data_IF_082289545101
#
_entry.id   IF_082289545101
#
_cell.length_a   1.000
_cell.length_b   1.000
_cell.length_c   1.000
_cell.angle_alpha   90.00
_cell.angle_beta   90.00
_cell.angle_gamma   90.00
#
_symmetry.space_group_name_H-M   'P 1'
#
loop_
_entity.id
_entity.type
_entity.pdbx_description
1 polymer ?
#
# COMPACT_ATOMS: atom_id res chain seq x y z
N UNK A 1 20.34 -4.65 1.05
CA UNK A 1 20.26 -4.63 2.15
C UNK A 1 19.72 -5.78 2.48
N UNK A 2 18.20 -4.92 3.22
CA UNK A 2 17.20 -6.09 3.59
C UNK A 2 16.99 -7.20 3.19
N UNK A 3 16.70 -7.30 1.72
CA UNK A 3 16.43 -8.62 1.38
C UNK A 3 17.38 -9.53 1.76
N UNK A 4 18.40 -9.40 1.65
CA UNK A 4 19.73 -10.75 2.05
C UNK A 4 19.79 -10.56 3.49
N UNK A 5 19.70 -10.05 4.80
CA UNK A 5 19.41 -9.97 5.73
C UNK A 5 18.15 -10.76 6.04
N UNK A 6 17.41 -10.61 5.48
CA UNK A 6 15.78 -11.86 5.75
C UNK A 6 16.21 -12.82 4.94
N UNK A 7 16.76 -13.31 4.21
CA UNK A 7 16.90 -14.45 3.37
C UNK A 7 18.10 -15.35 4.66
N UNK A 8 19.02 -14.39 5.19
CA UNK A 8 20.08 -14.61 6.27
C UNK A 8 19.06 -15.27 8.22
N UNK A 9 17.80 -14.72 7.73
CA UNK A 9 17.44 -15.06 9.09
C UNK A 9 17.69 -13.74 10.14
N UNK A 10 18.63 -12.61 9.88
CA UNK A 10 18.57 -12.09 10.29
C UNK A 10 17.21 -10.75 10.47
N UNK A 11 16.40 -11.12 10.71
CA UNK A 11 15.21 -10.48 10.74
C UNK A 11 15.08 -8.98 11.53
N UNK A 12 15.59 -8.89 12.55
CA UNK A 12 15.55 -7.45 13.08
C UNK A 12 16.33 -6.63 12.42
N UNK A 13 17.70 -6.68 11.88
CA UNK A 13 18.40 -5.65 11.18
C UNK A 13 18.14 -5.45 9.51
N UNK A 14 17.46 -6.86 9.06
CA UNK A 14 16.81 -6.37 8.10
C UNK A 14 15.17 -5.51 7.91
N UNK A 15 14.83 -5.50 9.42
CA UNK A 15 13.57 -4.58 9.22
C UNK A 15 14.19 -3.17 9.59
N UNK A 16 15.36 -3.17 10.17
CA UNK A 16 15.84 -1.34 10.47
C UNK A 16 16.27 -1.56 9.39
N UNK A 17 16.87 -2.19 8.41
CA UNK A 17 17.29 -1.77 7.03
C UNK A 17 15.70 -1.15 6.26
N UNK A 18 14.48 -2.01 6.14
CA UNK A 18 13.45 -1.50 5.63
C UNK A 18 13.04 -0.40 5.92
N UNK A 19 13.11 -0.13 7.13
CA UNK A 19 12.40 1.06 8.08
C UNK A 19 12.87 2.31 7.51
N UNK A 20 14.33 1.83 7.34
CA UNK A 20 15.28 2.88 7.18
C UNK A 20 14.87 3.34 5.77
N UNK A 21 14.92 2.58 5.20
CA UNK A 21 14.25 3.02 3.46
C UNK A 21 13.36 3.50 2.97
N UNK A 22 12.43 3.10 4.13
CA UNK A 22 10.56 3.56 4.13
C UNK A 22 10.88 4.96 4.50
N UNK A 23 11.69 5.19 5.49
CA UNK A 23 12.03 6.93 6.11
C UNK A 23 12.73 7.50 5.09
N UNK A 24 13.87 7.33 4.21
CA UNK A 24 14.31 7.57 3.17
C UNK A 24 13.82 8.39 2.09
N UNK A 25 12.93 7.40 1.73
CA UNK A 25 11.75 7.22 0.95
C UNK A 25 10.84 8.48 0.94
N UNK A 26 10.33 8.97 2.20
CA UNK A 26 9.66 10.00 2.42
C UNK A 26 9.73 11.12 2.36
N UNK A 27 11.65 11.14 3.04
CA UNK A 27 12.06 12.36 3.05
C UNK A 27 12.54 13.16 1.90
N UNK A 28 12.94 11.74 0.41
CA UNK A 28 13.19 12.46 -0.76
C UNK A 28 11.85 12.71 -0.98
N UNK A 29 10.86 12.19 -0.68
CA UNK A 29 9.78 12.53 -1.55
C UNK A 29 9.29 14.17 -0.91
N UNK A 30 9.69 14.37 -0.29
CA UNK A 30 9.81 15.97 0.15
C UNK A 30 10.41 17.14 -0.22
N UNK A 31 11.68 16.54 0.13
CA UNK A 31 12.99 17.35 -0.82
C UNK A 31 12.88 17.59 -2.39
N UNK A 32 12.31 16.31 -3.08
CA UNK A 32 12.10 16.35 -4.49
C UNK A 32 11.32 17.77 -4.85
N UNK A 33 10.19 17.94 -3.79
CA UNK A 33 9.02 19.06 -4.23
C UNK A 33 9.84 20.36 -4.25
N UNK A 34 10.67 20.16 -2.94
CA UNK A 34 11.24 21.53 -2.91
C UNK A 34 12.36 21.71 -3.91
N UNK A 35 13.11 20.85 -4.69
CA UNK A 35 14.52 21.19 -5.34
C UNK A 35 13.85 20.58 -7.00
N UNK A 36 12.34 20.82 -7.67
CA UNK A 36 11.82 20.66 -8.61
C UNK A 36 13.19 20.15 -9.54
N UNK A 37 13.26 19.05 -9.31
CA UNK A 37 14.41 18.15 -9.99
C UNK A 37 13.73 16.47 -10.30
N UNK A 38 13.06 16.85 -11.68
CA UNK A 38 12.25 15.65 -11.97
C UNK A 38 12.65 15.46 -12.88
N UNK A 39 13.32 14.08 -13.16
CA UNK A 39 13.28 13.43 -14.22
C UNK A 39 12.68 12.18 -14.65
N UNK A 40 11.69 11.75 -16.21
CA UNK A 40 11.05 11.11 -16.00
C UNK A 40 11.30 9.58 -15.90
N UNK A 41 12.58 9.36 -16.56
CA UNK A 41 13.85 8.19 -15.85
C UNK A 41 13.57 7.74 -14.84
N UNK A 42 14.29 8.75 -13.88
CA UNK A 42 14.35 8.22 -12.68
C UNK A 42 12.73 8.06 -11.92
N UNK A 43 11.75 8.55 -12.05
CA UNK A 43 10.32 8.05 -11.70
C UNK A 43 10.03 6.91 -11.87
N UNK A 44 10.05 6.34 -13.01
CA UNK A 44 9.86 5.06 -13.74
C UNK A 44 10.76 3.85 -13.05
N UNK A 45 11.51 4.34 -12.65
CA UNK A 45 12.26 3.51 -12.06
C UNK A 45 12.50 3.00 -10.48
N UNK A 46 11.86 4.30 -9.69
CA UNK A 46 11.77 4.42 -8.15
C UNK A 46 10.31 3.63 -8.04
N UNK A 47 9.63 4.20 -8.89
CA UNK A 47 8.01 3.44 -9.21
C UNK A 47 8.45 1.73 -9.76
N UNK A 48 9.22 1.10 -10.29
CA UNK A 48 9.29 0.07 -10.85
C UNK A 48 9.78 -0.83 -9.62
N UNK A 49 11.29 -0.06 -8.48
CA UNK A 49 11.51 -1.10 -7.40
C UNK A 49 10.75 -0.91 -6.86
N UNK A 50 9.80 0.13 -6.35
CA UNK A 50 8.78 0.33 -5.28
C UNK A 50 7.51 -1.04 -5.24
N UNK A 51 7.32 -1.60 -6.89
CA UNK A 51 6.54 -2.35 -6.83
C UNK A 51 7.04 -3.73 -6.84
N UNK A 52 8.19 -4.17 -7.01
CA UNK A 52 8.96 -5.44 -7.06
C UNK A 52 9.71 -5.72 -5.80
N UNK A 53 10.62 -4.60 -5.33
CA UNK A 53 10.94 -4.91 -3.77
C UNK A 53 10.03 -5.88 -2.84
N UNK A 54 8.84 -5.16 -2.58
CA UNK A 54 8.25 -6.21 -1.14
C UNK A 54 8.16 -7.36 -1.51
N UNK A 55 7.36 -7.72 -2.32
CA UNK A 55 6.94 -9.13 -2.69
C UNK A 55 8.39 -10.04 -2.16
N UNK A 56 9.12 -9.70 -2.87
CA UNK A 56 10.72 -9.99 -2.73
C UNK A 56 11.20 -10.42 -1.08
N UNK A 57 10.65 -9.40 -0.54
CA UNK A 57 11.33 -9.22 1.06
C UNK A 57 10.05 -10.33 2.30
N UNK A 58 8.72 -10.65 1.16
CA UNK A 58 8.19 -11.76 1.56
C UNK A 58 8.84 -12.98 1.43
N UNK A 59 8.93 -13.07 0.59
CA UNK A 59 10.02 -13.87 -0.37
C UNK A 59 11.19 -14.95 0.68
N UNK A 60 11.83 -13.91 0.62
CA UNK A 60 13.11 -13.94 1.27
C UNK A 60 13.09 -14.53 2.53
N UNK A 61 12.17 -14.05 3.88
CA UNK A 61 11.89 -13.69 4.92
C UNK A 61 11.19 -15.48 5.04
N UNK A 62 9.93 -15.19 4.15
CA UNK A 62 9.54 -17.23 3.91
C UNK A 62 10.59 -18.16 3.79
N UNK A 63 11.34 -18.11 2.94
CA UNK A 63 12.58 -18.46 2.62
C UNK A 63 13.34 -18.95 3.59
N UNK A 64 13.98 -17.93 4.65
CA UNK A 64 14.52 -18.37 5.88
C UNK A 64 13.78 -18.96 6.68
N UNK A 65 12.48 -18.58 6.88
CA UNK A 65 11.58 -20.09 7.59
C UNK A 65 11.47 -21.15 7.32
N UNK A 66 11.34 -21.29 6.07
CA UNK A 66 10.50 -22.34 5.40
C UNK A 66 11.71 -23.99 5.90
N UNK A 67 12.76 -24.19 6.67
CA UNK A 67 13.76 -25.11 6.99
C UNK A 67 13.30 -25.65 8.37
N UNK A 68 12.52 -24.08 9.24
CA UNK A 68 12.20 -24.28 10.53
C UNK A 68 10.73 -24.21 11.01
N UNK A 69 10.29 -23.95 10.01
CA UNK A 69 8.85 -23.77 10.15
C UNK A 69 8.23 -24.32 8.72
N UNK A 70 7.90 -25.39 8.37
CA UNK A 70 7.38 -25.82 7.00
C UNK A 70 5.93 -25.54 6.62
N UNK A 71 4.85 -25.68 7.97
CA UNK A 71 3.82 -25.25 8.44
C UNK A 71 3.30 -24.38 9.46
N UNK A 72 2.22 -23.30 9.19
CA UNK A 72 1.80 -22.43 9.97
C UNK A 72 0.12 -22.41 9.62
N UNK A 73 -0.20 -22.67 11.23
CA UNK A 73 -1.56 -23.07 11.67
C UNK A 73 -2.26 -23.72 10.91
N UNK A 74 -1.82 -25.14 10.39
CA UNK A 74 -2.22 -26.25 9.33
C UNK A 74 -1.76 -25.63 7.76
N UNK A 75 -0.97 -24.25 6.95
CA UNK A 75 -1.41 -24.21 5.75
C UNK A 75 0.33 -23.89 5.53
N UNK A 76 1.07 -24.62 4.79
CA UNK A 76 2.13 -24.97 4.53
C UNK A 76 2.66 -23.76 3.65
N UNK A 77 4.15 -23.27 4.08
CA UNK A 77 4.91 -22.00 4.08
C UNK A 77 4.73 -22.22 2.49
N UNK A 78 4.80 -22.97 1.41
CA UNK A 78 4.55 -22.93 0.11
C UNK A 78 3.20 -21.64 -0.33
N UNK A 79 2.28 -22.56 0.32
CA UNK A 79 0.74 -21.74 0.18
C UNK A 79 1.00 -20.46 0.24
N UNK A 80 1.24 -19.75 1.65
CA UNK A 80 1.63 -19.17 2.26
C UNK A 80 2.43 -17.80 1.34
N UNK A 81 3.64 -18.23 1.15
CA UNK A 81 4.46 -17.60 -0.43
C UNK A 81 3.61 -17.33 -1.84
N UNK A 82 2.84 -18.09 -2.02
CA UNK A 82 1.88 -18.34 -3.49
C UNK A 82 1.01 -17.82 -3.26
N UNK A 83 -0.35 -17.33 -2.02
CA UNK A 83 -1.16 -16.94 -1.91
C UNK A 83 -0.83 -15.12 -1.22
N UNK A 84 0.34 -14.54 -0.67
CA UNK A 84 0.97 -13.82 -0.78
C UNK A 84 1.27 -12.71 -1.97
N UNK A 85 1.87 -13.55 -2.76
CA UNK A 85 2.48 -13.41 -3.98
C UNK A 85 1.41 -12.90 -5.56
N UNK A 86 0.24 -14.27 -4.99
CA UNK A 86 -0.53 -14.06 -6.13
C UNK A 86 -1.79 -13.25 -5.59
N UNK A 87 -1.82 -12.95 -4.38
CA UNK A 87 -2.99 -12.10 -3.55
C UNK A 87 -2.13 -10.23 -4.24
N UNK A 88 -0.61 -10.33 -3.79
CA UNK A 88 -0.09 -9.07 -4.69
C UNK A 88 -0.47 -8.23 -5.64
N UNK A 89 -0.33 -9.55 -6.75
CA UNK A 89 -0.38 -9.03 -7.97
C UNK A 89 -1.99 -9.27 -8.69
N UNK A 90 -3.07 -9.57 -7.80
CA UNK A 90 -4.51 -9.08 -8.34
C UNK A 90 -4.28 -7.92 -7.48
N UNK A 91 -4.09 -7.54 -6.36
CA UNK A 91 -4.29 -6.21 -6.08
C UNK A 91 -3.76 -5.37 -7.03
N UNK A 92 -2.55 -5.43 -7.65
CA UNK A 92 -1.80 -4.55 -8.61
C UNK A 92 -2.64 -4.38 -9.86
N UNK A 93 -3.32 -5.78 -10.46
CA UNK A 93 -3.98 -5.68 -11.52
C UNK A 93 -5.26 -4.95 -11.37
N UNK A 94 -6.09 -5.22 -10.35
CA UNK A 94 -7.31 -4.35 -10.15
C UNK A 94 -7.06 -3.31 -9.98
N UNK A 95 -6.22 -2.06 -9.22
CA UNK A 95 -5.59 -1.13 -9.23
C UNK A 95 -5.50 -0.46 -10.61
N UNK A 96 -4.59 -0.98 -11.52
CA UNK A 96 -4.29 -1.02 -12.61
C UNK A 96 -4.94 -0.42 -14.06
N UNK A 97 -6.08 -1.64 -13.91
CA UNK A 97 -7.59 -1.62 -14.54
C UNK A 97 -8.21 -0.88 -14.07
N UNK A 98 -8.14 -0.78 -12.78
CA UNK A 98 -9.43 0.96 -12.49
C UNK A 98 -9.04 1.65 -12.77
N UNK A 99 -7.57 2.41 -12.95
CA UNK A 99 -6.96 3.37 -13.40
C UNK A 99 -7.55 3.61 -14.54
N UNK A 100 -6.81 2.51 -15.59
CA UNK A 100 -6.66 2.10 -17.11
C UNK A 100 -8.10 2.47 -17.61
N UNK A 101 -9.01 1.39 -16.80
CA UNK A 101 -10.10 1.66 -17.73
C UNK A 101 -11.18 2.48 -17.29
N UNK A 102 -11.34 2.36 -15.71
CA UNK A 102 -13.02 3.23 -15.27
C UNK A 102 -12.04 4.39 -14.81
N UNK A 103 -11.33 5.22 -14.26
CA UNK A 103 -11.14 6.15 -13.21
C UNK A 103 -9.34 6.48 -13.25
N UNK A 104 -9.11 7.51 -14.13
CA UNK A 104 -7.53 7.85 -14.25
C UNK A 104 -7.05 8.16 -12.93
N UNK A 105 -7.99 8.69 -11.61
CA UNK A 105 -7.53 9.41 -10.66
C UNK A 105 -6.87 8.13 -10.01
N UNK A 106 -7.83 6.94 -10.55
CA UNK A 106 -7.25 5.46 -9.64
C UNK A 106 -8.39 4.81 -8.76
N UNK A 107 -8.51 3.79 -8.03
CA UNK A 107 -9.54 2.71 -7.59
C UNK A 107 -9.58 3.66 -5.88
N UNK A 108 -8.78 4.31 -5.11
CA UNK A 108 -8.81 4.94 -4.00
C UNK A 108 -9.21 6.12 -4.28
N UNK A 109 -9.56 7.04 -5.04
CA UNK A 109 -10.16 8.56 -5.21
C UNK A 109 -11.48 8.00 -5.55
N UNK A 110 -11.94 6.84 -5.81
CA UNK A 110 -13.45 6.94 -6.54
C UNK A 110 -14.57 7.02 -5.25
N UNK A 111 -14.42 6.40 -4.22
CA UNK A 111 -15.22 6.81 -2.78
C UNK A 111 -14.36 7.22 -1.71
N UNK A 112 -15.06 7.71 -0.79
CA UNK A 112 -14.32 7.88 0.29
C UNK A 112 -14.10 6.76 1.43
N UNK A 113 -14.81 5.81 1.03
CA UNK A 113 -14.05 4.43 1.91
C UNK A 113 -13.07 3.74 1.35
N UNK A 114 -12.64 4.25 -0.23
CA UNK A 114 -11.31 3.31 -0.75
C UNK A 114 -10.20 4.14 -0.43
N UNK A 115 -10.10 5.41 -0.01
CA UNK A 115 -9.15 6.74 0.24
C UNK A 115 -9.11 5.96 1.71
N UNK A 116 -10.26 5.94 2.87
CA UNK A 116 -9.61 5.11 3.93
C UNK A 116 -8.71 3.91 3.73
N UNK A 117 -9.22 3.02 3.26
CA UNK A 117 -8.97 2.03 3.06
C UNK A 117 -7.37 1.77 2.63
N UNK A 118 -7.13 2.92 1.65
CA UNK A 118 -5.48 3.15 1.00
C UNK A 118 -4.76 3.47 2.01
N UNK A 119 -5.32 4.36 2.99
CA UNK A 119 -4.30 4.43 4.43
C UNK A 119 -4.17 3.29 5.32
N UNK A 120 -5.26 2.72 5.27
CA UNK A 120 -5.15 1.11 6.50
C UNK A 120 -4.34 -0.24 5.81
N UNK A 121 -4.21 -0.33 4.20
CA UNK A 121 -3.56 -0.89 3.50
C UNK A 121 -2.06 -0.41 2.59
N UNK A 122 -1.87 0.49 2.89
CA UNK A 122 -0.48 1.55 2.55
C UNK A 122 0.82 0.38 2.33
N UNK A 123 0.36 -0.03 1.19
CA UNK A 123 1.15 -1.18 0.43
C UNK A 123 2.05 -1.81 1.06
N UNK A 124 3.29 -1.26 1.79
CA UNK A 124 4.43 -1.90 2.21
C UNK A 124 4.94 -1.41 3.73
N UNK A 125 4.07 -0.29 4.24
CA UNK A 125 4.12 0.20 5.54
C UNK A 125 3.69 -0.67 6.51
N UNK A 126 2.15 -0.80 6.48
CA UNK A 126 1.82 -1.76 7.63
C UNK A 126 2.13 -3.31 7.46
N UNK A 127 2.50 -3.95 6.04
CA UNK A 127 3.44 -5.41 6.46
C UNK A 127 4.54 -5.01 6.75
N UNK A 128 5.31 -3.94 7.21
CA UNK A 128 6.55 -3.61 8.16
C UNK A 128 5.94 -3.20 9.66
N UNK A 129 4.66 -3.15 9.57
CA UNK A 129 4.30 -3.10 10.72
C UNK A 129 4.07 -4.76 11.63
N UNK A 130 3.24 -5.22 10.59
CA UNK A 130 3.38 -6.39 11.43
C UNK A 130 4.67 -7.57 11.29
N UNK A 131 5.48 -7.57 10.39
CA UNK A 131 6.69 -8.21 10.76
C UNK A 131 7.14 -7.98 12.28
N UNK A 132 7.16 -6.15 12.42
CA UNK A 132 7.77 -5.54 13.71
C UNK A 132 6.69 -6.41 14.57
N UNK A 133 6.21 -6.52 14.82
CA UNK A 133 5.40 -7.02 15.89
C UNK A 133 5.43 -8.57 16.31
N UNK A 134 5.50 -9.10 14.83
CA UNK A 134 5.41 -10.20 15.03
C UNK A 134 6.91 -10.79 15.44
N UNK A 135 7.87 -10.49 15.44
CA UNK A 135 9.21 -10.09 15.87
C UNK A 135 9.53 -9.86 17.25
N UNK A 136 8.95 -9.04 17.66
CA UNK A 136 8.43 -8.46 18.86
C UNK A 136 8.36 -9.87 19.74
N UNK A 137 7.31 -10.26 19.47
CA UNK A 137 6.66 -11.53 20.07
C UNK A 137 7.23 -12.76 20.28
N UNK A 138 8.47 -13.05 19.69
CA UNK A 138 9.41 -13.88 19.19
C UNK A 138 8.68 -14.75 17.98
N UNK A 139 7.91 -14.82 17.32
CA UNK A 139 6.95 -15.36 16.17
C UNK A 139 7.28 -14.68 14.99
N UNK A 140 8.04 -14.92 14.04
CA UNK A 140 8.57 -14.12 12.96
C UNK A 140 7.45 -15.00 11.77
N UNK A 141 6.80 -16.19 12.20
CA UNK A 141 6.12 -17.19 11.23
C UNK A 141 5.01 -15.98 11.27
N UNK A 142 4.42 -15.85 12.59
CA UNK A 142 2.82 -15.51 12.46
C UNK A 142 3.27 -13.64 11.77
N UNK A 143 4.10 -13.62 11.74
CA UNK A 143 4.24 -11.81 10.80
C UNK A 143 3.96 -11.91 9.26
N UNK A 144 4.94 -13.23 9.00
CA UNK A 144 4.50 -13.25 7.58
C UNK A 144 2.95 -13.76 7.04
N UNK A 145 1.99 -14.83 8.12
CA UNK A 145 1.02 -15.48 7.70
C UNK A 145 -0.54 -13.96 7.96
N UNK A 146 0.32 -13.20 8.72
CA UNK A 146 -0.45 -12.23 9.06
C UNK A 146 -0.64 -11.28 8.02
N UNK A 147 0.41 -11.06 7.04
CA UNK A 147 0.72 -10.51 5.32
C UNK A 147 0.07 -11.18 4.79
N UNK A 148 0.11 -12.16 4.53
CA UNK A 148 -0.66 -13.18 3.89
C UNK A 148 -2.08 -12.51 3.68
N UNK A 149 -2.27 -13.01 5.01
CA UNK A 149 -4.03 -12.93 5.11
C UNK A 149 -4.70 -11.61 4.74
N UNK A 150 -3.69 -10.63 4.89
CA UNK A 150 -3.73 -9.04 5.05
C UNK A 150 -3.96 -8.81 3.36
N UNK A 151 -2.84 -9.22 3.00
CA UNK A 151 -2.80 -9.96 1.26
C UNK A 151 -4.09 -9.65 0.45
N UNK A 152 -4.32 -11.24 1.02
CA UNK A 152 -5.57 -11.67 0.64
C UNK A 152 -7.04 -10.89 0.64
N UNK A 153 -7.00 -10.41 1.60
CA UNK A 153 -8.15 -9.94 2.44
C UNK A 153 -8.33 -8.25 1.42
N UNK A 154 -7.23 -7.41 1.72
CA UNK A 154 -6.90 -6.68 0.68
C UNK A 154 -7.55 -6.78 -0.99
N UNK A 155 -6.66 -7.70 -1.52
CA UNK A 155 -7.05 -8.12 -2.38
C UNK A 155 -8.33 -8.59 -3.31
N UNK A 156 -9.23 -9.06 -2.55
CA UNK A 156 -10.76 -9.83 -2.23
C UNK A 156 -11.67 -7.97 -2.33
N UNK A 157 -11.32 -7.24 -1.32
CA UNK A 157 -11.73 -5.73 -1.31
C UNK A 157 -11.30 -5.50 -2.52
N UNK A 158 -10.48 -5.21 -2.99
CA UNK A 158 -10.47 -4.81 -4.44
C UNK A 158 -10.75 -4.95 -5.54
N UNK A 159 -11.04 -7.10 -5.50
CA UNK A 159 -11.55 -6.98 -6.61
C UNK A 159 -12.63 -6.87 -6.90
N UNK A 160 -13.63 -7.09 -5.81
CA UNK A 160 -14.99 -6.61 -5.17
C UNK A 160 -15.37 -5.18 -5.67
N UNK A 161 -14.53 -4.24 -5.17
CA UNK A 161 -14.43 -2.70 -6.30
C UNK A 161 -14.20 -2.53 -7.52
N UNK A 162 -13.67 -3.37 -7.85
CA UNK A 162 -13.47 -3.80 -9.58
C UNK A 162 -14.25 -3.86 -10.31
N UNK A 163 -15.14 -5.29 -9.61
CA UNK A 163 -16.12 -5.53 -10.35
C UNK A 163 -17.32 -4.21 -10.27
N UNK A 164 -17.69 -3.89 -9.21
CA UNK A 164 -18.61 -2.64 -8.59
C UNK A 164 -18.66 -1.88 -9.73
N UNK A 165 -17.12 -1.44 -9.56
CA UNK A 165 -17.18 -0.32 -10.31
C UNK A 165 -17.28 -0.12 -12.04
N UNK A 166 -16.94 -1.06 -12.68
CA UNK A 166 -17.60 -2.03 -14.33
C UNK A 166 -19.36 -2.24 -13.90
N UNK A 167 -19.91 -2.18 -13.10
CA UNK A 167 -21.18 -2.59 -12.87
C UNK A 167 -21.96 -0.92 -12.63
N UNK A 168 -21.43 -0.12 -12.02
CA UNK A 168 -22.09 1.25 -12.19
C UNK A 168 -21.51 1.94 -13.46
N UNK A 169 -20.41 1.70 -13.87
CA UNK A 169 -20.17 2.51 -15.43
C UNK A 169 -20.96 2.39 -16.46
N UNK A 170 -21.40 0.64 -16.24
CA UNK A 170 -22.52 0.01 -17.47
C UNK A 170 -24.07 0.54 -16.49
N UNK A 171 -24.58 1.06 -15.95
CA UNK A 171 -25.66 1.65 -15.48
C UNK A 171 -26.11 3.20 -15.98
N UNK A 172 -24.20 3.98 -15.12
CA UNK A 172 -24.73 5.48 -14.70
C UNK A 172 -23.60 5.85 -15.49
N UNK A 173 -22.88 5.73 -16.56
CA UNK A 173 -22.41 6.54 -17.07
C UNK A 173 -20.79 6.36 -16.15
N UNK A 174 -19.78 7.50 -17.16
CA UNK A 174 -18.57 7.35 -16.62
C UNK A 174 -18.16 7.66 -15.14
N UNK A 175 -17.61 7.17 -14.34
CA UNK A 175 -17.18 7.42 -12.90
C UNK A 175 -16.51 8.67 -13.25
N UNK A 176 -16.26 9.21 -11.59
CA UNK A 176 -15.74 10.28 -11.45
C UNK A 176 -14.88 10.00 -10.34
N UNK A 177 -13.62 10.77 -9.79
CA UNK A 177 -13.48 10.96 -8.58
C UNK A 177 -13.80 11.73 -7.66
N UNK A 178 -14.56 11.07 -6.18
CA UNK A 178 -15.71 11.88 -5.24
C UNK A 178 -14.57 13.38 -4.47
N UNK A 179 -13.53 13.45 -5.37
CA UNK A 179 -12.49 14.68 -4.78
C UNK A 179 -12.82 15.72 -5.39
N UNK A 180 -13.47 15.34 -6.87
CA UNK A 180 -14.15 16.05 -7.98
C UNK A 180 -15.28 17.23 -7.31
N UNK A 181 -16.22 16.36 -6.65
CA UNK A 181 -17.47 16.73 -6.01
C UNK A 181 -17.57 17.36 -5.09
N UNK A 182 -16.46 17.75 -4.08
CA UNK A 182 -16.37 17.55 -2.63
C UNK A 182 -15.77 19.71 -2.86
N UNK A 183 -16.66 20.36 -2.73
CA UNK A 183 -16.40 22.08 -2.20
C UNK A 183 -16.10 22.19 -1.43
N UNK A 184 -14.64 22.34 -0.85
CA UNK A 184 -14.02 22.49 0.36
C UNK A 184 -14.67 23.60 1.44
N UNK A 185 -15.15 24.68 0.69
CA UNK A 185 -15.90 25.64 1.41
C UNK A 185 -17.25 25.27 1.82
N UNK A 186 -17.78 24.20 1.36
CA UNK A 186 -19.20 23.88 2.47
C UNK A 186 -19.43 23.20 3.34
N UNK A 187 -20.11 23.69 4.28
CA UNK A 187 -20.05 23.28 5.72
C UNK A 187 -20.86 22.12 5.68
N UNK A 188 -21.49 21.36 4.64
CA UNK A 188 -22.40 20.15 4.93
C UNK A 188 -21.26 19.07 4.73
N UNK A 189 -19.95 19.03 4.76
CA UNK A 189 -18.84 17.96 4.38
C UNK A 189 -19.27 17.21 5.57
N UNK A 190 -18.81 15.82 5.82
CA UNK A 190 -19.24 14.88 6.60
C UNK A 190 -17.82 14.56 7.24
N UNK A 191 -17.36 14.32 8.37
CA UNK A 191 -15.90 14.28 9.06
C UNK A 191 -15.13 13.83 8.61
N UNK A 192 -15.75 12.73 7.65
CA UNK A 192 -14.29 12.41 7.13
C UNK A 192 -13.80 12.94 5.68
N UNK A 193 -14.95 13.68 5.02
CA UNK A 193 -14.30 15.14 3.70
C UNK A 193 -13.44 15.56 4.84
N UNK A 194 -14.32 16.24 5.82
CA UNK A 194 -13.00 17.25 6.25
C UNK A 194 -11.91 16.80 6.86
N UNK A 195 -11.77 15.48 7.12
CA UNK A 195 -10.36 15.48 7.24
C UNK A 195 -9.57 14.96 6.08
N UNK A 196 -9.68 14.60 4.69
CA UNK A 196 -8.91 14.64 3.52
C UNK A 196 -8.60 15.86 3.00
N UNK A 197 -9.86 16.67 3.41
CA UNK A 197 -9.97 18.31 2.54
C UNK A 197 -9.26 19.63 3.32
N UNK A 198 -9.03 19.11 4.53
CA UNK A 198 -8.82 20.53 5.35
C UNK A 198 -7.05 21.00 4.50
N UNK A 199 -7.94 22.41 4.57
CA UNK A 199 -6.53 22.96 4.10
C UNK A 199 -6.07 23.69 5.49
N UNK A 200 -4.53 23.80 5.77
CA UNK A 200 -3.95 24.83 6.52
C UNK A 200 -4.51 26.00 6.96
N UNK A 201 -5.53 26.65 7.20
CA UNK A 201 -5.52 27.84 7.47
C UNK A 201 -4.60 28.57 6.92
N UNK A 202 -4.47 29.20 5.75
CA UNK A 202 -3.80 30.15 5.33
C UNK A 202 -4.65 31.28 6.07
N UNK A 203 -4.04 32.00 7.00
CA UNK A 203 -4.02 33.22 7.74
C UNK A 203 -3.64 34.33 6.48
N UNK A 204 -4.52 34.48 5.60
CA UNK A 204 -4.51 35.84 5.10
C UNK A 204 -3.78 36.80 5.65
N UNK A 205 -2.96 36.99 5.12
CA UNK A 205 -1.28 37.83 5.66
C UNK A 205 -2.44 39.71 5.42
N UNK A 206 -2.61 40.00 6.36
CA UNK A 206 -3.64 41.27 6.39
C UNK A 206 -2.41 42.44 5.72
N UNK A 207 -2.97 42.87 4.94
CA UNK A 207 -2.77 44.33 4.72
C UNK A 207 -2.73 45.52 5.71
N UNK A 208 -1.73 45.70 6.13
CA UNK A 208 -1.32 47.19 6.62
C UNK A 208 -0.35 48.15 5.68
#
# INVERSE_FOLDING_TARGET
MALFQFYQGAYAWGLVSAWLMTFLDTVDGKLARVTINYSTFGNIFDHAIDLIFPPLWYIAWGLSLYTVHAEIVDLSMSWILWLTLVGYLVGRLCEGVFQKYLESSGIFCWQPVDSCFRLITGRRNPNLILFTLSLLFGRPDLGLFAVCMWTVLSSLFLTHRLIYGFQLRKHSGPLRSWFLDVDPVNDQLSVFQRWFCHRPDVEAGGDN
#
